data_IF_919239237581
#
_entry.id   IF_919239237581
#
_cell.length_a   1.000
_cell.length_b   1.000
_cell.length_c   1.000
_cell.angle_alpha   90.00
_cell.angle_beta   90.00
_cell.angle_gamma   90.00
#
_symmetry.space_group_name_H-M   'P 1'
#
loop_
_entity.id
_entity.type
_entity.pdbx_description
1 polymer ?
#
# COMPACT_ATOMS: atom_id res chain seq x y z
N UNK A 1 13.64 -8.87 4.07
CA UNK A 1 13.24 -9.32 2.67
C UNK A 1 14.20 -7.65 1.70
N UNK A 2 14.00 -6.59 1.95
CA UNK A 2 15.01 -5.86 1.36
C UNK A 2 16.48 -6.34 1.33
N UNK A 3 17.04 -6.61 2.41
CA UNK A 3 18.53 -7.01 2.35
C UNK A 3 18.40 -8.34 0.89
N UNK A 4 17.94 -9.30 1.43
CA UNK A 4 17.75 -10.53 0.82
C UNK A 4 18.16 -9.73 -0.76
N UNK A 5 17.06 -9.27 -1.21
CA UNK A 5 16.53 -8.23 -2.54
C UNK A 5 18.25 -7.88 -2.52
N UNK A 6 18.91 -6.82 -2.25
CA UNK A 6 20.10 -6.21 -2.78
C UNK A 6 21.61 -7.44 -2.50
N UNK A 7 20.95 -8.35 -1.48
CA UNK A 7 22.20 -9.35 -1.29
C UNK A 7 22.72 -10.61 -2.34
N UNK A 8 21.15 -11.07 -2.80
CA UNK A 8 21.02 -12.44 -3.58
C UNK A 8 20.72 -11.71 -4.78
N UNK A 9 19.48 -10.97 -4.74
CA UNK A 9 18.85 -11.17 -6.11
C UNK A 9 19.31 -9.91 -7.23
N UNK A 10 19.42 -8.57 -6.46
CA UNK A 10 19.53 -7.51 -7.41
C UNK A 10 20.77 -7.80 -8.34
N UNK A 11 21.82 -8.02 -7.83
CA UNK A 11 22.56 -8.37 -9.01
C UNK A 11 22.57 -9.20 -9.94
N UNK A 12 21.68 -10.08 -10.06
CA UNK A 12 21.33 -11.67 -10.56
C UNK A 12 20.59 -10.76 -11.99
N UNK A 13 19.93 -10.01 -11.45
CA UNK A 13 18.81 -9.24 -12.95
C UNK A 13 19.46 -7.38 -13.31
N UNK A 14 19.73 -6.98 -12.56
CA UNK A 14 20.99 -5.89 -13.02
C UNK A 14 21.89 -6.49 -13.85
N UNK A 15 21.66 -6.10 -15.20
CA UNK A 15 22.35 -6.41 -16.60
C UNK A 15 22.85 -4.90 -17.05
N UNK A 16 22.44 -3.45 -16.65
CA UNK A 16 23.23 -2.33 -17.26
C UNK A 16 23.90 -2.18 -16.41
N UNK A 17 25.41 -1.90 -17.05
CA UNK A 17 26.37 -1.38 -16.06
C UNK A 17 26.05 0.13 -15.53
N UNK A 18 26.72 0.17 -14.32
CA UNK A 18 26.34 1.38 -13.67
C UNK A 18 25.10 2.25 -13.54
N UNK A 19 23.90 1.06 -13.71
CA UNK A 19 22.21 0.84 -13.27
C UNK A 19 22.82 1.48 -11.56
N UNK A 20 21.88 2.70 -10.69
CA UNK A 20 21.93 3.53 -9.73
C UNK A 20 20.40 3.01 -9.04
N UNK A 21 19.82 2.92 -9.75
CA UNK A 21 17.97 2.28 -9.32
C UNK A 21 17.99 1.42 -8.11
N UNK A 22 17.57 1.49 -7.41
CA UNK A 22 17.48 0.42 -6.26
C UNK A 22 16.16 -1.07 -6.65
N UNK A 23 15.27 -0.57 -7.55
CA UNK A 23 14.56 -1.36 -7.97
C UNK A 23 14.86 -1.66 -9.72
N UNK A 24 15.37 -3.35 -9.97
CA UNK A 24 15.54 -3.02 -11.79
C UNK A 24 14.24 -4.48 -12.22
N UNK A 25 14.23 -4.08 -13.28
CA UNK A 25 12.63 -5.69 -13.94
C UNK A 25 13.57 -6.50 -14.09
N UNK A 26 13.04 -7.86 -13.45
CA UNK A 26 13.43 -9.19 -13.71
C UNK A 26 13.30 -9.93 -15.77
N UNK A 27 12.62 -8.47 -16.23
CA UNK A 27 12.40 -9.32 -17.29
C UNK A 27 13.77 -8.58 -18.38
N UNK A 28 13.82 -7.18 -18.26
CA UNK A 28 14.41 -6.44 -19.33
C UNK A 28 16.27 -5.95 -18.59
N UNK A 29 16.13 -6.43 -17.00
CA UNK A 29 17.39 -5.70 -16.32
C UNK A 29 17.47 -4.29 -16.27
N UNK A 30 16.11 -3.91 -17.11
CA UNK A 30 17.03 -2.15 -16.97
C UNK A 30 16.10 -1.46 -15.70
N UNK A 31 16.20 -0.33 -15.11
CA UNK A 31 15.29 0.28 -14.31
C UNK A 31 13.78 -0.22 -13.99
N UNK A 32 12.70 -0.47 -13.26
CA UNK A 32 11.81 -0.64 -12.65
C UNK A 32 10.84 0.54 -13.49
N UNK A 33 9.54 0.05 -14.16
CA UNK A 33 9.04 0.81 -14.71
C UNK A 33 7.55 0.80 -14.17
N UNK A 34 6.64 2.04 -14.58
CA UNK A 34 5.44 1.47 -14.33
C UNK A 34 4.41 0.04 -14.60
N UNK A 35 4.60 -0.36 -15.59
CA UNK A 35 4.15 -1.32 -16.45
C UNK A 35 4.78 -2.79 -15.48
N UNK A 36 5.89 -2.60 -15.20
CA UNK A 36 6.53 -3.81 -14.41
C UNK A 36 5.43 -3.92 -13.01
N UNK A 37 5.67 -2.56 -12.26
CA UNK A 37 4.73 -2.90 -11.07
C UNK A 37 3.33 -3.35 -10.92
N UNK A 38 2.60 -2.71 -12.10
CA UNK A 38 1.19 -3.14 -12.14
C UNK A 38 1.48 -4.62 -12.76
N UNK A 39 2.15 -5.18 -13.82
CA UNK A 39 2.56 -6.67 -13.78
C UNK A 39 2.73 -7.71 -12.69
N UNK A 40 3.87 -6.75 -11.54
CA UNK A 40 4.27 -7.47 -10.44
C UNK A 40 2.63 -8.06 -9.31
N UNK A 41 1.92 -6.71 -9.65
CA UNK A 41 0.44 -6.53 -8.59
C UNK A 41 -0.51 -7.99 -8.94
N UNK A 42 -0.62 -7.38 -10.48
CA UNK A 42 -1.52 -8.93 -10.98
C UNK A 42 -1.29 -9.87 -11.05
N UNK A 43 0.51 -10.69 -11.05
CA UNK A 43 1.01 -11.76 -10.48
C UNK A 43 0.62 -11.59 -9.47
N UNK A 44 0.79 -11.48 -8.11
CA UNK A 44 0.51 -11.42 -6.83
C UNK A 44 -0.80 -11.96 -6.58
N UNK A 45 -1.80 -11.05 -6.74
CA UNK A 45 -2.83 -10.98 -7.10
C UNK A 45 -3.49 -12.24 -7.53
N UNK A 46 -3.21 -12.89 -8.54
CA UNK A 46 -3.39 -14.63 -9.33
C UNK A 46 -2.71 -15.35 -8.66
N UNK A 47 -1.63 -15.14 -8.10
CA UNK A 47 -0.82 -16.30 -7.04
C UNK A 47 -1.82 -16.37 -5.31
N UNK A 48 -2.41 -14.90 -5.28
CA UNK A 48 -2.60 -15.21 -4.21
C UNK A 48 -4.39 -15.59 -4.10
N UNK A 49 -4.89 -16.05 -5.63
CA UNK A 49 -6.08 -16.27 -5.87
C UNK A 49 -7.47 -15.47 -5.45
N UNK A 50 -6.92 -14.36 -5.51
CA UNK A 50 -7.80 -12.74 -5.56
C UNK A 50 -8.32 -12.69 -7.64
N UNK A 51 -9.58 -12.76 -7.03
CA UNK A 51 -10.75 -12.88 -8.35
C UNK A 51 -10.97 -11.53 -9.15
N UNK A 52 -10.85 -10.42 -7.67
CA UNK A 52 -10.98 -8.94 -8.34
C UNK A 52 -10.12 -8.21 -8.84
N UNK A 53 -10.30 -7.16 -9.75
CA UNK A 53 -9.26 -6.75 -10.35
C UNK A 53 -8.44 -6.14 -9.22
N UNK A 54 -6.72 -5.92 -9.54
CA UNK A 54 -6.45 -5.62 -8.56
C UNK A 54 -5.01 -4.71 -9.08
N UNK A 55 -5.26 -3.31 -8.80
CA UNK A 55 -4.02 -2.62 -9.22
C UNK A 55 -3.17 -2.35 -8.31
N UNK A 56 -1.83 -1.23 -8.51
CA UNK A 56 -1.42 -0.74 -7.51
C UNK A 56 -2.40 0.39 -6.98
N UNK A 57 -3.21 1.13 -7.18
CA UNK A 57 -3.98 2.03 -6.97
C UNK A 57 -5.19 1.85 -5.76
N UNK A 58 -5.70 0.18 -5.84
CA UNK A 58 -6.16 -0.69 -5.16
C UNK A 58 -5.45 -1.04 -4.26
N UNK A 59 -4.39 -1.84 -4.16
CA UNK A 59 -3.38 -2.81 -3.37
C UNK A 59 -3.23 -1.44 -2.26
N UNK A 60 -2.64 -0.08 -2.94
CA UNK A 60 -2.26 0.70 -2.09
C UNK A 60 -3.23 1.40 -0.82
N UNK A 61 -4.72 1.71 -1.60
CA UNK A 61 -5.56 1.94 -1.03
C UNK A 61 -6.27 0.65 0.54
N UNK A 62 -5.98 -0.80 -0.35
CA UNK A 62 -6.18 -1.48 1.10
C UNK A 62 -4.89 -1.76 1.93
N UNK A 63 -4.08 -1.29 1.70
CA UNK A 63 -3.35 -1.11 2.76
C UNK A 63 -3.24 0.12 3.75
N UNK A 64 -3.93 1.49 2.70
CA UNK A 64 -4.31 2.20 3.67
C UNK A 64 -5.11 1.89 4.72
N UNK A 65 -6.36 1.56 4.19
CA UNK A 65 -7.54 0.84 5.03
C UNK A 65 -7.03 -0.24 6.27
N UNK A 66 -6.24 -0.75 6.16
CA UNK A 66 -5.69 -1.90 6.69
C UNK A 66 -4.57 -1.52 7.91
N UNK A 67 -4.34 -0.72 7.83
CA UNK A 67 -3.44 0.07 8.72
C UNK A 67 -4.27 0.81 9.49
N UNK A 68 -5.56 1.89 9.15
CA UNK A 68 -6.49 2.53 9.53
C UNK A 68 -6.89 1.67 10.88
N UNK A 69 -7.38 0.55 10.20
CA UNK A 69 -7.99 -0.41 11.04
C UNK A 69 -6.90 -1.16 12.11
N UNK A 70 -5.77 -1.26 11.95
CA UNK A 70 -5.60 -1.16 12.93
C UNK A 70 -5.13 -0.31 14.47
N UNK A 71 -5.72 1.03 14.20
CA UNK A 71 -5.91 1.97 14.74
C UNK A 71 -4.25 2.91 14.58
N UNK A 72 -3.37 2.29 13.43
CA UNK A 72 -2.20 3.37 13.47
C UNK A 72 -2.71 4.34 13.01
N UNK A 73 -1.93 5.86 13.34
CA UNK A 73 -2.31 7.32 13.45
C UNK A 73 -2.14 7.33 12.26
N UNK A 74 -3.54 8.21 11.56
CA UNK A 74 -3.63 8.53 10.16
C UNK A 74 -2.57 9.20 10.19
N UNK A 75 -2.14 10.20 10.65
CA UNK A 75 -0.91 11.44 10.30
C UNK A 75 0.09 10.21 9.84
N UNK A 76 0.74 9.13 10.26
CA UNK A 76 1.37 8.28 10.47
C UNK A 76 1.21 7.77 8.84
N UNK A 77 0.39 7.40 8.86
CA UNK A 77 -0.55 6.41 7.19
C UNK A 77 -0.06 7.46 6.36
N UNK A 78 -0.64 8.94 6.65
CA UNK A 78 -0.51 10.06 5.45
C UNK A 78 1.03 10.52 5.04
N UNK A 79 1.81 10.48 6.10
CA UNK A 79 3.10 10.47 5.91
C UNK A 79 3.91 9.02 5.39
N UNK A 80 3.30 7.86 5.23
CA UNK A 80 3.94 6.84 4.58
C UNK A 80 3.40 6.75 3.17
N UNK A 81 2.39 7.31 3.24
CA UNK A 81 1.56 7.06 1.38
C UNK A 81 2.06 7.95 0.65
N UNK A 82 2.69 9.20 1.36
CA UNK A 82 3.17 10.45 0.92
C UNK A 82 2.33 11.04 -0.18
N UNK A 83 1.76 12.52 0.43
CA UNK A 83 1.13 13.56 -0.39
C UNK A 83 2.02 14.54 -0.51
N UNK A 84 2.15 14.65 -1.63
CA UNK A 84 2.27 16.46 -2.31
C UNK A 84 1.05 17.00 -2.59
N UNK A 85 0.13 16.06 -2.93
CA UNK A 85 -1.25 16.43 -2.99
C UNK A 85 -2.34 15.13 -3.01
N UNK A 86 -3.26 16.27 -2.45
CA UNK A 86 -4.67 15.71 -1.10
C UNK A 86 -5.53 15.12 -2.15
N UNK A 87 -5.42 14.60 -3.29
CA UNK A 87 -6.55 14.03 -3.73
C UNK A 87 -7.29 12.58 -3.40
N UNK A 88 -6.83 11.94 -2.17
CA UNK A 88 -7.43 10.62 -1.52
C UNK A 88 -7.77 10.88 -0.22
N UNK A 89 -7.82 12.11 0.17
CA UNK A 89 -8.02 12.43 1.82
C UNK A 89 -9.82 12.18 2.29
N UNK A 90 -10.67 12.29 1.22
CA UNK A 90 -11.73 12.25 0.95
C UNK A 90 -12.22 10.58 1.58
N UNK A 91 -11.25 9.92 1.16
CA UNK A 91 -11.52 8.47 1.51
C UNK A 91 -11.62 8.33 2.69
N UNK A 92 -9.89 8.63 3.34
CA UNK A 92 -9.32 8.76 4.88
C UNK A 92 -10.14 9.36 5.78
N UNK A 93 -11.21 10.48 5.62
CA UNK A 93 -12.26 11.17 6.18
C UNK A 93 -13.05 10.09 6.83
N UNK A 94 -13.66 9.94 5.57
CA UNK A 94 -14.79 9.00 5.32
C UNK A 94 -14.52 7.77 6.28
N UNK A 95 -13.27 7.40 6.46
CA UNK A 95 -13.02 6.03 7.53
C UNK A 95 -12.88 6.51 8.73
N UNK A 96 -12.10 7.48 9.61
CA UNK A 96 -12.01 8.48 10.22
C UNK A 96 -13.77 8.69 10.95
N UNK A 97 -14.57 9.19 10.66
CA UNK A 97 -16.00 9.24 10.63
C UNK A 97 -16.59 7.98 11.14
N UNK A 98 -16.41 7.03 10.06
CA UNK A 98 -17.06 5.19 10.67
C UNK A 98 -15.97 5.09 12.11
N UNK A 99 -14.97 5.13 12.35
CA UNK A 99 -14.13 4.99 13.51
C UNK A 99 -14.73 5.75 14.71
N UNK A 100 -14.78 7.00 14.85
CA UNK A 100 -15.73 8.27 15.50
C UNK A 100 -16.45 7.74 15.85
N UNK A 101 -17.64 7.08 15.03
CA UNK A 101 -18.97 7.10 15.33
C UNK A 101 -18.92 5.70 16.26
N UNK A 102 -18.36 4.84 15.90
CA UNK A 102 -17.88 3.23 16.97
C UNK A 102 -17.61 3.77 17.90
N UNK A 103 -16.40 4.73 18.53
CA UNK A 103 -15.84 5.06 19.57
C UNK A 103 -16.96 6.16 20.29
N UNK A 104 -17.86 6.48 19.74
CA UNK A 104 -18.73 7.56 20.15
C UNK A 104 -19.84 6.89 20.92
N UNK A 105 -20.19 5.61 19.95
CA UNK A 105 -21.52 4.58 20.41
C UNK A 105 -20.79 3.99 21.75
N UNK A 106 -19.59 3.39 21.61
CA UNK A 106 -18.74 2.49 22.74
C UNK A 106 -18.64 3.82 24.21
N UNK A 107 -18.97 4.82 24.24
CA UNK A 107 -18.21 5.39 25.19
C UNK A 107 -19.38 6.95 25.45
N UNK A 108 -20.75 7.31 24.49
CA UNK A 108 -21.31 8.39 24.97
C UNK A 108 -22.47 7.53 26.04
N UNK A 109 -22.53 7.96 27.26
CA UNK A 109 -23.61 7.80 27.77
C UNK A 109 -24.91 7.56 27.88
N UNK A 110 -25.31 7.82 26.18
CA UNK A 110 -26.70 7.60 26.01
C UNK A 110 -26.89 6.55 25.34
N UNK A 111 -26.28 5.98 24.46
CA UNK A 111 -25.66 4.14 23.64
C UNK A 111 -25.63 3.50 24.32
N UNK A 112 -25.73 3.43 25.39
CA UNK A 112 -26.12 2.05 26.60
C UNK A 112 -27.87 2.12 26.66
N UNK A 113 -28.28 1.55 25.83
CA UNK A 113 -29.62 1.04 25.47
C UNK A 113 -30.08 0.08 26.90
N UNK A 114 -30.85 0.19 27.58
CA UNK A 114 -32.11 -0.41 28.46
C UNK A 114 -32.09 -1.57 27.32
#
# INVERSE_FOLDING_TARGET
>A
ALRLYLEEARGVFAREVGQTRLFVSTRSGAPLDDADIVRIVQKAARRAKIKKHVTPHTLRHTCATHLLKGKADIRQIQKLLGHRRLSSTEVYTHVEISDLREVVQRCHPREKKR
#
